data_IF_245173905645
#
_entry.id   IF_245173905645
#
_cell.length_a   1.000
_cell.length_b   1.000
_cell.length_c   1.000
_cell.angle_alpha   90.00
_cell.angle_beta   90.00
_cell.angle_gamma   90.00
#
_symmetry.space_group_name_H-M   'P 1'
#
loop_
_entity.id
_entity.type
_entity.pdbx_description
1 polymer ?
#
# COMPACT_ATOMS: atom_id res chain seq x y z
N UNK A 1 27.91 -12.57 1.62
CA UNK A 1 27.16 -13.02 1.31
C UNK A 1 26.93 -13.06 -0.22
N UNK A 2 26.87 -14.59 -0.81
CA UNK A 2 26.60 -14.40 -2.26
C UNK A 2 25.31 -14.34 -2.67
N UNK A 3 24.67 -12.88 -2.83
CA UNK A 3 23.13 -13.05 -3.18
C UNK A 3 22.85 -13.51 -4.88
N UNK A 4 24.26 -13.41 -5.28
CA UNK A 4 24.40 -13.66 -6.80
C UNK A 4 24.01 -15.27 -7.59
N UNK A 5 24.13 -15.99 -6.52
CA UNK A 5 24.36 -17.70 -6.93
C UNK A 5 23.03 -18.71 -7.46
N UNK A 6 22.22 -17.81 -6.16
CA UNK A 6 20.74 -18.66 -6.51
C UNK A 6 20.12 -17.81 -7.02
N UNK A 7 19.39 -18.00 -8.17
CA UNK A 7 18.40 -16.73 -8.42
C UNK A 7 17.25 -16.33 -7.92
N UNK A 8 16.74 -16.58 -6.18
CA UNK A 8 16.10 -16.52 -5.92
C UNK A 8 15.87 -15.24 -4.89
N UNK A 9 15.15 -14.82 -4.05
CA UNK A 9 15.11 -13.00 -3.50
C UNK A 9 16.07 -13.91 -2.14
N UNK A 10 16.56 -12.47 -1.55
CA UNK A 10 17.15 -12.94 -0.25
C UNK A 10 15.41 -12.67 0.75
N UNK A 11 15.93 -13.34 1.69
CA UNK A 11 15.23 -13.48 2.88
C UNK A 11 14.80 -11.73 3.62
N UNK A 12 15.55 -10.48 3.48
CA UNK A 12 15.26 -9.17 3.70
C UNK A 12 14.56 -8.82 2.46
N UNK A 13 14.59 -8.99 1.19
CA UNK A 13 13.68 -8.60 -0.04
C UNK A 13 12.48 -9.37 0.60
N UNK A 14 12.51 -10.81 1.28
CA UNK A 14 11.16 -11.41 1.25
C UNK A 14 10.25 -10.33 2.27
N UNK A 15 11.07 -10.11 3.21
CA UNK A 15 10.28 -9.05 4.19
C UNK A 15 9.60 -8.11 3.60
N UNK A 16 11.06 -7.30 3.48
CA UNK A 16 10.71 -5.94 2.82
C UNK A 16 9.36 -6.27 1.74
N UNK A 17 9.76 -6.72 0.80
CA UNK A 17 8.56 -6.76 -0.18
C UNK A 17 6.90 -7.48 0.27
N UNK A 18 7.26 -8.22 1.31
CA UNK A 18 5.81 -8.76 1.63
C UNK A 18 5.34 -8.13 2.95
N UNK A 19 6.39 -7.25 3.87
CA UNK A 19 5.65 -6.22 4.63
C UNK A 19 5.36 -5.14 4.37
N UNK A 20 6.05 -4.85 2.79
CA UNK A 20 5.47 -3.10 2.16
C UNK A 20 4.04 -3.77 1.95
N UNK A 21 4.05 -4.71 1.19
CA UNK A 21 2.83 -5.18 0.21
C UNK A 21 1.34 -4.91 1.07
N UNK A 22 1.66 -5.65 2.56
CA UNK A 22 0.58 -5.63 3.73
C UNK A 22 0.39 -4.10 4.09
N UNK A 23 1.28 -3.24 4.11
CA UNK A 23 0.76 -2.30 4.84
C UNK A 23 0.27 -1.50 3.23
N UNK A 24 0.34 -1.48 1.77
CA UNK A 24 0.06 -0.46 1.17
C UNK A 24 -1.45 -1.36 0.72
N UNK A 25 -1.83 -2.70 1.20
CA UNK A 25 -3.18 -3.00 1.17
C UNK A 25 -3.77 -2.41 2.37
N UNK A 26 -3.62 -2.45 3.64
CA UNK A 26 -4.19 -1.99 5.15
C UNK A 26 -4.43 -0.16 4.42
N UNK A 27 -3.76 0.18 4.03
CA UNK A 27 -3.44 1.85 3.47
C UNK A 27 -4.66 1.95 3.18
N UNK A 28 -5.04 0.85 1.75
CA UNK A 28 -6.30 1.43 0.73
C UNK A 28 -7.51 0.92 1.49
N UNK A 29 -7.69 -0.40 2.25
CA UNK A 29 -8.79 -0.57 3.06
C UNK A 29 -9.23 0.84 4.09
N UNK A 30 -8.31 1.02 4.79
CA UNK A 30 -8.34 1.80 5.56
C UNK A 30 -8.94 3.20 5.37
N UNK A 31 -8.56 3.85 4.15
CA UNK A 31 -8.84 5.09 3.67
C UNK A 31 -10.17 4.79 2.32
N UNK A 32 -10.38 3.57 2.14
CA UNK A 32 -11.89 3.64 1.36
C UNK A 32 -12.92 3.78 2.81
N UNK A 33 -12.74 2.48 4.12
CA UNK A 33 -13.18 2.79 4.84
C UNK A 33 -13.77 4.20 5.33
N UNK A 34 -12.97 4.85 5.51
CA UNK A 34 -13.15 6.28 6.12
C UNK A 34 -13.85 6.77 5.65
N UNK A 35 -13.59 7.03 4.26
CA UNK A 35 -14.12 8.06 2.87
C UNK A 35 -15.80 7.17 2.90
N UNK A 36 -15.93 6.21 3.03
CA UNK A 36 -17.19 5.23 2.77
C UNK A 36 -18.19 6.04 4.55
N UNK A 37 -17.30 6.48 5.69
CA UNK A 37 -18.24 6.77 6.51
C UNK A 37 -18.31 8.34 6.43
N UNK A 38 -18.11 8.69 5.54
CA UNK A 38 -17.51 10.23 5.36
C UNK A 38 -19.14 11.08 5.31
N UNK A 39 -19.38 12.01 5.94
CA UNK A 39 -20.41 13.12 5.56
C UNK A 39 -20.79 12.78 4.06
N UNK A 40 -19.90 13.50 3.79
CA UNK A 40 -19.87 13.52 1.97
C UNK A 40 -19.94 12.23 1.44
N UNK A 41 -19.30 11.29 1.45
CA UNK A 41 -19.82 9.95 0.86
C UNK A 41 -21.72 9.54 1.43
N UNK A 42 -22.15 10.00 2.37
CA UNK A 42 -23.40 9.61 2.66
C UNK A 42 -24.31 10.54 2.27
N UNK A 43 -24.10 11.97 2.51
CA UNK A 43 -25.27 12.75 2.02
C UNK A 43 -24.97 13.57 0.45
N UNK A 44 -23.71 13.41 -0.04
CA UNK A 44 -23.87 14.07 -1.18
C UNK A 44 -23.73 13.73 -2.48
N UNK A 45 -22.91 12.52 -1.87
CA UNK A 45 -22.05 11.30 -3.26
C UNK A 45 -23.53 10.75 -3.70
N UNK A 46 -24.48 10.26 -2.74
CA UNK A 46 -25.57 9.69 -3.01
C UNK A 46 -26.51 10.07 -3.73
N UNK A 47 -26.76 11.24 -4.11
CA UNK A 47 -27.53 11.99 -4.99
C UNK A 47 -26.83 12.31 -6.22
N UNK A 48 -25.77 12.02 -6.21
CA UNK A 48 -24.89 12.08 -7.99
C UNK A 48 -25.67 10.93 -9.05
N UNK A 49 -25.17 11.45 -10.29
CA UNK A 49 -25.59 10.58 -11.21
C UNK A 49 -24.73 9.21 -11.16
N UNK A 50 -24.87 8.65 -11.96
CA UNK A 50 -23.52 7.12 -12.11
C UNK A 50 -22.29 7.72 -12.71
N UNK A 51 -22.33 8.58 -13.77
CA UNK A 51 -21.29 8.70 -14.41
C UNK A 51 -20.45 9.90 -13.42
N UNK A 52 -20.99 10.71 -12.59
CA UNK A 52 -20.30 11.73 -11.45
C UNK A 52 -19.97 10.87 -10.94
N UNK A 53 -20.45 9.72 -10.41
CA UNK A 53 -19.51 9.05 -8.97
C UNK A 53 -19.20 7.84 -9.38
N UNK A 54 -18.90 7.18 -10.90
CA UNK A 54 -17.90 6.99 -11.46
C UNK A 54 -16.52 7.52 -11.42
N UNK A 55 -16.23 8.72 -11.85
CA UNK A 55 -15.11 9.60 -12.30
C UNK A 55 -14.63 10.01 -10.84
N UNK A 56 -15.41 10.07 -9.90
CA UNK A 56 -14.82 10.59 -8.78
C UNK A 56 -13.94 9.55 -7.26
N UNK A 57 -14.65 8.63 -8.26
CA UNK A 57 -14.10 6.79 -7.56
C UNK A 57 -12.95 6.47 -8.65
N UNK A 58 -12.64 6.65 -9.80
CA UNK A 58 -12.04 6.73 -10.50
C UNK A 58 -10.45 7.82 -9.88
N UNK A 59 -10.94 9.22 -9.64
CA UNK A 59 -10.23 10.08 -9.07
C UNK A 59 -9.72 9.66 -7.82
N UNK A 60 -10.48 9.03 -6.79
CA UNK A 60 -9.30 8.53 -5.82
C UNK A 60 -8.66 7.45 -5.60
N UNK A 61 -9.69 6.48 -6.30
CA UNK A 61 -8.47 5.25 -6.50
C UNK A 61 -7.36 5.74 -7.35
N UNK A 62 -7.05 6.59 -8.11
CA UNK A 62 -5.87 7.02 -8.98
C UNK A 62 -4.79 7.68 -7.68
N UNK A 63 -5.33 8.40 -7.42
CA UNK A 63 -4.48 9.60 -5.95
C UNK A 63 -3.79 8.33 -5.03
N UNK A 64 -5.31 7.21 -4.24
CA UNK A 64 -4.90 6.24 -3.77
C UNK A 64 -3.70 5.65 -3.95
N UNK A 65 -3.83 4.68 -5.33
CA UNK A 65 -2.49 3.70 -5.46
C UNK A 65 -0.96 4.57 -5.98
N UNK A 66 -1.59 5.95 -6.27
CA UNK A 66 -0.28 6.46 -6.16
C UNK A 66 0.57 7.04 -5.09
N UNK A 67 -0.02 6.88 -3.78
CA UNK A 67 0.44 7.38 -2.38
C UNK A 67 0.60 5.93 -1.74
N UNK A 68 -0.49 4.76 -2.46
CA UNK A 68 -0.03 3.35 -1.84
C UNK A 68 1.36 2.69 -2.50
N UNK A 69 1.72 3.33 -3.62
CA UNK A 69 3.17 3.30 -4.06
C UNK A 69 4.46 3.66 -3.11
N UNK A 70 4.35 4.74 -2.74
CA UNK A 70 5.39 5.90 -2.28
C UNK A 70 5.23 5.36 -0.93
N UNK A 71 4.00 4.76 -0.40
CA UNK A 71 4.05 4.00 1.05
C UNK A 71 4.81 2.42 0.83
N UNK A 72 4.59 1.76 0.00
CA UNK A 72 4.95 0.68 -0.31
C UNK A 72 6.83 0.77 -0.37
N UNK A 73 6.99 1.97 -1.18
CA UNK A 73 8.52 2.03 -1.50
C UNK A 73 9.23 2.18 0.11
N UNK A 74 8.94 3.05 0.88
CA UNK A 74 9.27 3.79 2.37
C UNK A 74 9.26 1.92 2.80
N UNK A 75 7.86 1.60 3.29
CA UNK A 75 8.12 0.92 4.08
C UNK A 75 8.63 -0.58 3.61
N UNK A 76 8.95 -1.12 1.91
CA UNK A 76 9.72 -1.84 1.66
C UNK A 76 11.39 -1.58 2.36
N UNK A 77 12.03 -0.45 2.15
CA UNK A 77 13.31 -0.01 2.75
C UNK A 77 13.62 -0.05 4.29
N UNK A 78 12.35 0.42 4.49
CA UNK A 78 12.44 0.35 6.31
C UNK A 78 12.59 -1.10 7.06
N UNK A 79 11.45 -2.35 6.47
CA UNK A 79 11.09 -3.51 6.93
C UNK A 79 12.18 -4.45 6.49
N UNK A 80 12.92 -3.93 4.96
CA UNK A 80 14.19 -4.54 4.09
C UNK A 80 15.41 -4.55 5.20
N UNK A 81 15.62 -3.07 5.98
CA UNK A 81 16.50 -2.75 6.86
C UNK A 81 16.24 -3.32 8.13
N UNK A 82 15.38 -3.29 8.60
CA UNK A 82 14.82 -3.62 9.84
C UNK A 82 15.41 -5.29 9.63
N UNK A 83 14.80 -5.97 9.54
CA UNK A 83 15.41 -7.45 8.94
C UNK A 83 16.41 -7.70 8.48
N UNK A 84 17.38 -7.00 7.89
CA UNK A 84 18.76 -7.34 7.71
C UNK A 84 19.55 -6.70 8.84
N UNK A 85 18.99 -6.17 9.87
CA UNK A 85 20.31 -6.21 11.13
C UNK A 85 19.50 -7.21 12.12
N UNK A 86 18.21 -7.86 12.46
CA UNK A 86 18.17 -9.05 12.88
C UNK A 86 18.62 -10.23 12.47
N UNK A 87 18.74 -10.44 11.24
CA UNK A 87 19.34 -11.54 10.43
C UNK A 87 20.96 -11.56 10.53
N UNK A 88 21.57 -10.31 10.39
CA UNK A 88 23.02 -10.18 10.77
C UNK A 88 23.53 -10.73 12.28
N UNK A 89 22.56 -10.29 13.04
CA UNK A 89 22.59 -10.91 14.58
C UNK A 89 22.26 -12.31 15.09
N UNK A 90 21.54 -13.05 13.54
CA UNK A 90 21.70 -14.91 14.39
C UNK A 90 22.75 -15.38 13.59
#
# INVERSE_FOLDING_TARGET
MMIALHGGFSEEMLYGLGGAFIVAVLFLIIIHFRIYQSAYYNEEYVYFSSFKKIALYLGFITINLIVAYFLFFVFMLLIGGISSYFIRKF
#
